data_IF_826972138128
#
_entry.id   IF_826972138128
#
_cell.length_a   1.000
_cell.length_b   1.000
_cell.length_c   1.000
_cell.angle_alpha   90.00
_cell.angle_beta   90.00
_cell.angle_gamma   90.00
#
_symmetry.space_group_name_H-M   'P 1'
#
loop_
_entity.id
_entity.type
_entity.pdbx_description
1 polymer ?
#
# COMPACT_ATOMS: atom_id res chain seq x y z
N UNK A 1 37.83 -14.29 12.21
CA UNK A 1 37.73 -14.34 13.80
C UNK A 1 36.58 -13.93 14.21
N UNK A 2 36.31 -15.23 15.51
CA UNK A 2 34.52 -15.39 15.85
C UNK A 2 34.61 -14.09 16.97
N UNK A 3 33.71 -13.64 16.58
CA UNK A 3 33.26 -12.68 18.36
C UNK A 3 32.75 -13.51 19.62
N UNK A 4 33.69 -13.21 20.25
CA UNK A 4 33.57 -14.08 21.64
C UNK A 4 31.86 -14.14 22.41
N UNK A 5 31.38 -15.31 22.72
CA UNK A 5 30.05 -15.48 23.23
C UNK A 5 29.99 -13.85 24.51
N UNK A 6 30.88 -13.52 25.12
CA UNK A 6 30.36 -12.70 26.15
C UNK A 6 30.03 -11.05 25.28
N UNK A 7 30.83 -11.03 24.62
CA UNK A 7 31.05 -9.59 23.85
C UNK A 7 29.25 -9.47 22.76
N UNK A 8 28.98 -10.57 22.22
CA UNK A 8 27.45 -10.56 21.46
C UNK A 8 26.71 -10.96 22.91
N UNK A 9 26.46 -11.39 23.76
CA UNK A 9 25.50 -11.39 24.98
C UNK A 9 25.50 -9.64 25.53
N UNK A 10 26.90 -9.12 25.61
CA UNK A 10 26.83 -7.61 25.98
C UNK A 10 26.06 -6.85 24.95
N UNK A 11 26.38 -6.45 23.16
CA UNK A 11 25.56 -6.01 22.80
C UNK A 11 24.14 -6.40 22.76
N UNK A 12 23.57 -7.76 22.62
CA UNK A 12 22.40 -8.16 23.07
C UNK A 12 21.61 -7.39 24.22
N UNK A 13 22.22 -7.36 24.92
CA UNK A 13 21.62 -6.53 26.22
C UNK A 13 21.67 -4.86 25.55
N UNK A 14 22.80 -4.59 25.52
CA UNK A 14 22.44 -2.86 25.06
C UNK A 14 21.36 -2.63 24.18
N UNK A 15 21.22 -3.96 23.41
CA UNK A 15 20.52 -3.12 22.00
C UNK A 15 19.01 -4.02 22.89
N UNK A 16 18.46 -4.21 23.92
CA UNK A 16 17.30 -4.92 24.48
C UNK A 16 16.49 -3.63 24.41
N UNK A 17 16.80 -2.12 25.14
CA UNK A 17 15.87 -1.14 25.49
C UNK A 17 15.58 -0.73 24.14
N UNK A 18 15.49 -0.81 22.91
CA UNK A 18 15.56 -0.43 21.54
C UNK A 18 14.72 -1.31 20.93
N UNK A 19 15.24 -2.89 21.28
CA UNK A 19 13.72 -3.98 20.70
C UNK A 19 12.28 -3.94 21.60
N UNK A 20 12.31 -3.43 22.44
CA UNK A 20 11.23 -3.17 23.56
C UNK A 20 11.04 -2.49 23.12
N UNK A 21 11.31 -1.13 22.92
CA UNK A 21 10.64 0.05 22.50
C UNK A 21 9.73 -0.17 20.85
N UNK A 22 10.87 -0.91 20.04
CA UNK A 22 10.29 -1.10 18.96
C UNK A 22 9.31 -2.24 18.63
N UNK A 23 9.04 -3.00 19.36
CA UNK A 23 8.11 -3.75 19.73
C UNK A 23 6.76 -3.62 20.63
N UNK A 24 6.57 -2.31 21.43
CA UNK A 24 5.54 -1.57 22.07
C UNK A 24 4.85 -0.80 21.05
N UNK A 25 5.93 -0.03 19.81
CA UNK A 25 5.66 0.76 18.88
C UNK A 25 4.63 0.23 17.83
N UNK A 26 5.06 -1.57 17.66
CA UNK A 26 4.50 -2.11 16.72
C UNK A 26 3.16 -2.65 16.96
N UNK A 27 3.30 -2.95 18.26
CA UNK A 27 1.95 -3.35 19.11
C UNK A 27 0.83 -2.37 18.77
N UNK A 28 1.06 -0.64 19.44
CA UNK A 28 0.16 0.33 19.25
C UNK A 28 0.06 0.68 17.85
N UNK A 29 0.87 -0.01 16.71
CA UNK A 29 0.37 0.30 15.66
C UNK A 29 -0.36 -0.82 14.97
N UNK A 30 -0.15 -2.00 15.37
CA UNK A 30 -1.37 -2.93 15.19
C UNK A 30 -2.90 -2.90 16.12
N UNK A 31 -2.52 -1.87 17.24
CA UNK A 31 -3.93 -1.93 17.78
C UNK A 31 -4.93 -0.81 17.02
N UNK A 32 -4.11 -0.07 16.40
CA UNK A 32 -4.97 1.00 15.37
C UNK A 32 -5.28 0.87 14.30
N UNK A 33 -4.96 -0.50 13.85
CA UNK A 33 -5.03 -0.89 12.78
C UNK A 33 -7.00 -0.83 12.33
N UNK A 34 -7.69 -0.75 10.89
CA UNK A 34 -8.77 -1.05 11.08
C UNK A 34 -9.43 -2.41 10.62
N UNK A 35 -10.48 -2.57 10.84
CA UNK A 35 -11.15 -3.95 11.33
C UNK A 35 -12.09 -4.09 10.38
N UNK A 36 -12.72 -4.69 9.82
CA UNK A 36 -13.33 -4.49 8.36
C UNK A 36 -14.45 -5.32 8.51
N UNK A 37 -15.88 -5.34 9.09
CA UNK A 37 -17.04 -6.87 9.32
C UNK A 37 -17.46 -7.21 7.31
N UNK A 38 -16.87 -6.23 6.83
CA UNK A 38 -17.29 -6.96 5.34
C UNK A 38 -18.86 -6.76 5.18
N UNK A 39 -19.67 -6.05 5.29
CA UNK A 39 -20.97 -5.78 5.47
C UNK A 39 -21.82 -4.85 4.88
N UNK A 40 -23.31 -4.58 4.28
CA UNK A 40 -23.64 -3.23 3.91
C UNK A 40 -23.53 -2.15 4.70
N UNK A 41 -23.34 -1.21 4.38
CA UNK A 41 -22.94 0.05 5.19
C UNK A 41 -21.54 0.22 5.13
N UNK A 42 -20.79 -0.08 5.19
CA UNK A 42 -19.57 -0.06 5.82
C UNK A 42 -18.41 0.52 4.64
N UNK A 43 -17.68 1.34 5.30
CA UNK A 43 -17.18 2.36 4.49
C UNK A 43 -15.50 1.97 4.29
N UNK A 44 -14.90 2.39 3.05
CA UNK A 44 -13.56 1.30 2.44
C UNK A 44 -13.05 2.63 2.39
N UNK A 45 -11.35 3.22 2.91
CA UNK A 45 -11.45 4.34 2.31
C UNK A 45 -10.64 4.28 0.84
N UNK A 46 -10.64 5.29 -0.10
CA UNK A 46 -10.39 4.72 -1.09
C UNK A 46 -9.61 6.12 -1.78
N UNK A 47 -8.26 6.98 -1.68
CA UNK A 47 -7.81 7.83 -2.02
C UNK A 47 -8.19 9.20 -1.34
N UNK A 48 -9.38 10.29 -1.74
CA UNK A 48 -9.63 11.38 -0.84
C UNK A 48 -10.90 11.48 -0.20
N UNK A 49 -11.60 9.90 -0.45
CA UNK A 49 -12.74 9.49 -0.53
C UNK A 49 -13.14 7.82 0.32
N UNK A 50 -13.95 7.91 0.53
CA UNK A 50 -14.61 6.42 1.21
C UNK A 50 -16.10 6.42 -0.14
N UNK A 51 -15.83 4.97 -0.06
CA UNK A 51 -16.72 3.86 -0.72
C UNK A 51 -17.28 2.89 -0.14
N UNK A 52 -18.40 2.88 -0.23
CA UNK A 52 -19.72 2.51 0.97
C UNK A 52 -20.04 1.14 0.58
N UNK A 53 -20.38 -0.10 0.68
CA UNK A 53 -20.50 -1.42 0.87
C UNK A 53 -21.84 -1.45 0.51
N UNK A 54 -22.04 -2.17 -0.72
CA UNK A 54 -23.60 -2.40 -0.75
C UNK A 54 -23.86 -4.18 -1.20
N UNK A 55 -23.56 -5.09 -0.10
CA UNK A 55 -23.15 -6.42 -0.13
C UNK A 55 -24.58 -7.22 -0.42
N UNK A 56 -24.90 -7.76 -1.88
CA UNK A 56 -26.13 -8.43 -2.43
C UNK A 56 -25.96 -10.00 -2.75
N UNK A 57 -26.62 -11.15 -2.78
CA UNK A 57 -26.68 -11.98 -3.14
C UNK A 57 -26.75 -12.34 -4.98
N UNK A 58 -25.79 -12.93 -5.53
CA UNK A 58 -25.68 -12.74 -7.07
C UNK A 58 -25.21 -14.17 -7.29
N UNK A 59 -25.32 -14.79 -8.65
CA UNK A 59 -25.16 -15.47 -9.20
C UNK A 59 -23.66 -15.93 -9.07
N UNK A 60 -22.56 -15.17 -9.26
CA UNK A 60 -20.96 -15.19 -9.34
C UNK A 60 -20.61 -14.39 -8.07
N UNK A 61 -19.81 -14.04 -7.67
CA UNK A 61 -18.99 -13.41 -6.82
C UNK A 61 -18.36 -12.00 -7.79
N UNK A 62 -18.70 -11.04 -7.62
CA UNK A 62 -18.63 -10.00 -7.84
C UNK A 62 -18.44 -8.32 -7.29
N UNK A 63 -17.44 -7.73 -7.70
CA UNK A 63 -16.96 -6.56 -7.40
C UNK A 63 -17.21 -5.33 -8.03
N UNK A 64 -18.17 -4.39 -8.05
CA UNK A 64 -18.60 -3.06 -9.32
C UNK A 64 -18.38 -1.51 -8.29
N UNK A 65 -17.87 -1.17 -9.10
CA UNK A 65 -18.12 0.39 -8.53
C UNK A 65 -19.22 1.25 -9.08
N UNK A 66 -20.09 1.65 -8.35
CA UNK A 66 -21.22 2.95 -9.31
C UNK A 66 -20.86 3.90 -7.87
N UNK A 67 -20.58 5.06 -8.68
CA UNK A 67 -20.14 5.96 -8.03
C UNK A 67 -19.10 6.26 -6.49
N UNK A 68 -19.91 6.01 -5.69
CA UNK A 68 -19.24 6.28 -4.29
C UNK A 68 -19.48 4.79 -3.47
N UNK A 69 -20.27 3.79 -4.07
CA UNK A 69 -20.77 2.83 -3.54
C UNK A 69 -19.84 1.54 -4.17
N UNK A 70 -19.29 0.70 -3.80
CA UNK A 70 -19.23 -0.81 -4.14
C UNK A 70 -20.01 -1.59 -4.14
N UNK A 71 -20.90 -2.15 -5.09
CA UNK A 71 -21.95 -3.23 -5.23
C UNK A 71 -21.18 -4.44 -5.04
N UNK A 72 -20.94 -4.98 -4.24
CA UNK A 72 -20.48 -6.67 -3.87
C UNK A 72 -21.75 -7.43 -3.89
N UNK A 73 -21.05 -8.64 -4.82
CA UNK A 73 -21.98 -9.89 -5.00
C UNK A 73 -21.62 -11.04 -4.67
N UNK A 74 -22.24 -12.02 -4.22
CA UNK A 74 -21.95 -13.17 -3.02
C UNK A 74 -22.73 -14.25 -3.82
N UNK A 75 -22.01 -15.34 -3.72
CA UNK A 75 -23.03 -16.55 -4.20
C UNK A 75 -22.61 -17.27 -3.43
N UNK A 76 -24.18 -17.96 -3.33
CA UNK A 76 -24.52 -19.17 -2.08
C UNK A 76 -24.13 -20.50 -2.60
N UNK A 77 -23.48 -20.60 -3.69
CA UNK A 77 -22.54 -21.45 -4.28
C UNK A 77 -21.22 -21.64 -3.30
N UNK A 78 -20.83 -20.91 -3.18
CA UNK A 78 -19.57 -20.90 -2.80
C UNK A 78 -19.33 -21.43 -0.86
N UNK A 79 -18.26 -21.96 -0.46
CA UNK A 79 -18.24 -22.53 0.68
C UNK A 79 -17.88 -21.26 1.93
N UNK A 80 -17.49 -20.33 1.52
CA UNK A 80 -16.97 -19.30 1.97
C UNK A 80 -18.15 -18.51 2.39
N UNK A 81 -18.32 -18.02 3.55
CA UNK A 81 -19.29 -17.36 4.57
C UNK A 81 -19.41 -15.65 3.66
N UNK A 82 -20.20 -14.78 3.26
CA UNK A 82 -20.60 -13.87 2.93
C UNK A 82 -19.47 -12.87 3.26
N UNK A 83 -18.88 -12.62 4.44
CA UNK A 83 -17.70 -11.68 4.85
C UNK A 83 -16.81 -11.96 3.98
N UNK A 84 -16.57 -13.36 4.01
CA UNK A 84 -15.07 -13.80 3.65
C UNK A 84 -15.41 -13.53 2.01
N UNK A 85 -16.03 -13.93 1.40
CA UNK A 85 -16.36 -13.74 0.04
C UNK A 85 -16.80 -11.84 -0.19
N UNK A 86 -17.04 -11.12 0.61
CA UNK A 86 -17.02 -10.08 0.40
C UNK A 86 -15.49 -9.55 0.24
N UNK A 87 -14.90 -9.67 1.12
CA UNK A 87 -13.26 -9.06 1.69
C UNK A 87 -12.61 -9.54 0.42
N UNK A 88 -12.66 -10.90 -0.41
CA UNK A 88 -12.34 -11.51 -0.99
C UNK A 88 -12.40 -9.78 -2.55
N UNK A 89 -14.00 -10.30 -2.88
CA UNK A 89 -14.26 -9.38 -4.26
C UNK A 89 -14.09 -8.08 -4.04
N UNK A 90 -13.90 -7.39 -2.61
CA UNK A 90 -13.25 -6.42 -2.52
C UNK A 90 -11.94 -6.22 -2.78
N UNK A 91 -11.15 -6.78 -2.36
CA UNK A 91 -9.71 -6.35 -2.28
C UNK A 91 -9.44 -7.17 -4.10
N UNK A 92 -9.68 -7.71 -4.49
CA UNK A 92 -9.77 -8.13 -5.78
C UNK A 92 -10.10 -7.04 -6.66
N UNK A 93 -11.01 -5.92 -6.68
CA UNK A 93 -11.21 -4.99 -7.14
C UNK A 93 -10.33 -4.02 -6.65
N UNK A 94 -9.82 -3.74 -5.36
CA UNK A 94 -8.89 -2.70 -5.25
C UNK A 94 -7.47 -3.01 -5.99
N UNK A 95 -7.09 -3.98 -6.15
CA UNK A 95 -6.30 -4.23 -6.67
C UNK A 95 -6.16 -4.03 -8.38
N UNK A 96 -6.91 -4.60 -8.84
CA UNK A 96 -7.50 -4.05 -10.42
C UNK A 96 -7.09 -2.56 -10.10
N UNK A 97 -8.14 -1.81 -9.46
CA UNK A 97 -8.24 -0.23 -9.73
C UNK A 97 -6.81 0.35 -9.31
N UNK A 98 -5.70 -0.46 -8.68
CA UNK A 98 -4.68 0.12 -7.85
C UNK A 98 -3.75 0.16 -8.82
N UNK A 99 -3.95 -1.07 -9.84
CA UNK A 99 -2.98 -1.24 -11.28
C UNK A 99 -3.56 0.11 -12.32
N UNK A 100 -4.64 -0.51 -12.72
CA UNK A 100 -4.84 0.85 -13.51
C UNK A 100 -4.95 2.32 -13.21
N UNK A 101 -4.99 2.24 -12.00
CA UNK A 101 -4.37 4.36 -11.36
C UNK A 101 -2.99 4.26 -10.95
N UNK A 102 -2.43 3.69 -11.25
CA UNK A 102 -1.16 3.72 -10.75
C UNK A 102 -0.10 3.43 -11.84
N UNK A 103 -0.53 2.38 -13.11
CA UNK A 103 -0.25 1.98 -14.49
C UNK A 103 -0.31 3.71 -15.26
N UNK A 104 -1.38 4.14 -15.09
CA UNK A 104 -1.94 5.90 -15.74
C UNK A 104 -0.74 6.65 -15.20
N UNK A 105 -1.06 6.48 -13.86
CA UNK A 105 0.20 8.02 -12.64
C UNK A 105 1.65 7.90 -13.45
N UNK A 106 2.01 6.55 -13.37
CA UNK A 106 3.38 6.05 -13.77
C UNK A 106 3.61 6.81 -15.49
N UNK A 107 3.04 6.51 -15.85
CA UNK A 107 3.07 6.75 -17.79
C UNK A 107 2.55 7.94 -17.80
N UNK A 108 2.24 9.48 -17.40
CA UNK A 108 1.76 10.52 -17.77
C UNK A 108 3.09 10.86 -16.92
N UNK A 109 3.73 10.88 -15.57
CA UNK A 109 5.04 11.24 -15.01
C UNK A 109 5.67 11.20 -15.72
N UNK A 110 6.35 9.79 -16.50
CA UNK A 110 7.03 9.48 -17.41
C UNK A 110 7.57 10.10 -18.36
N UNK A 111 6.16 10.42 -19.13
CA UNK A 111 5.87 11.09 -20.34
C UNK A 111 6.16 12.76 -20.43
N UNK A 112 6.00 13.59 -18.80
CA UNK A 112 6.38 14.75 -18.41
C UNK A 112 7.84 14.91 -18.12
N UNK A 113 8.31 13.94 -17.23
CA UNK A 113 10.05 13.92 -17.40
C UNK A 113 10.82 13.54 -18.40
N UNK A 114 10.36 13.31 -19.44
CA UNK A 114 11.32 12.19 -20.24
C UNK A 114 11.91 11.14 -19.88
N UNK A 115 11.16 10.17 -19.17
CA UNK A 115 11.35 8.82 -19.05
C UNK A 115 10.56 7.67 -19.80
N UNK A 116 11.43 6.35 -19.49
CA UNK A 116 10.99 4.99 -19.88
C UNK A 116 10.39 4.23 -18.56
N UNK A 117 8.70 4.04 -18.51
CA UNK A 117 8.73 3.14 -17.36
C UNK A 117 8.37 1.70 -18.22
N UNK A 118 9.33 0.24 -18.01
CA UNK A 118 8.75 -0.92 -19.07
C UNK A 118 7.63 -1.77 -18.35
N UNK A 119 7.24 -1.10 -17.33
CA UNK A 119 5.68 -1.76 -17.05
C UNK A 119 5.98 -1.88 -15.23
N UNK A 120 4.38 -1.14 -14.95
CA UNK A 120 3.93 -1.51 -13.80
C UNK A 120 3.41 -2.71 -13.56
N UNK A 121 3.22 -3.41 -12.02
CA UNK A 121 2.59 -4.21 -11.31
C UNK A 121 2.08 -3.74 -9.88
N UNK A 122 1.04 -4.79 -9.50
CA UNK A 122 0.70 -4.45 -8.33
C UNK A 122 0.91 -5.44 -7.28
N UNK A 123 1.36 -5.26 -5.92
CA UNK A 123 1.54 -6.81 -5.13
C UNK A 123 1.10 -6.58 -3.40
N UNK A 124 0.79 -7.11 -2.36
CA UNK A 124 0.18 -7.07 -1.35
C UNK A 124 1.61 -7.08 -0.72
N UNK A 125 2.79 -6.28 0.00
CA UNK A 125 4.45 -6.04 0.17
C UNK A 125 4.60 -5.86 1.35
N UNK A 126 4.69 -6.12 2.34
CA UNK A 126 5.19 -6.09 3.81
C UNK A 126 6.08 -5.10 4.43
N UNK A 127 7.27 -5.04 3.64
CA UNK A 127 7.93 -3.75 4.01
C UNK A 127 8.15 -2.22 3.30
N UNK A 128 7.51 -2.44 2.18
CA UNK A 128 7.99 -1.07 0.45
C UNK A 128 6.90 -1.64 0.01
N UNK A 129 6.26 -0.01 -0.03
CA UNK A 129 5.27 0.41 -0.40
C UNK A 129 5.51 0.80 -2.54
N UNK A 130 6.76 0.63 -2.56
CA UNK A 130 7.49 0.58 -3.75
C UNK A 130 8.76 -0.24 -3.85
N UNK A 131 8.82 -0.40 -5.15
CA UNK A 131 10.01 -0.66 -5.64
C UNK A 131 10.17 -0.54 -7.21
N UNK A 132 11.52 -0.21 -7.89
CA UNK A 132 11.96 0.21 -9.15
C UNK A 132 13.17 -1.04 -9.15
N UNK A 133 12.84 -2.01 -10.32
CA UNK A 133 14.01 -2.68 -10.67
C UNK A 133 14.80 -2.27 -11.58
N UNK A 134 15.99 -2.61 -11.77
CA UNK A 134 16.66 -2.42 -12.96
C UNK A 134 16.79 -2.19 -14.29
N UNK A 135 15.93 -2.91 -14.62
CA UNK A 135 14.93 -2.97 -16.00
C UNK A 135 14.07 -2.18 -16.11
N UNK A 136 14.05 -1.44 -15.37
CA UNK A 136 13.04 0.07 -15.50
C UNK A 136 11.87 -0.47 -15.05
N UNK A 137 11.93 -1.82 -14.82
CA UNK A 137 9.84 -1.66 -14.03
C UNK A 137 9.76 -1.14 -12.50
N UNK A 138 8.44 -0.92 -12.70
CA UNK A 138 8.09 -0.56 -10.91
C UNK A 138 6.86 -1.66 -10.78
N UNK A 139 7.25 -1.76 -9.40
CA UNK A 139 6.20 -2.26 -8.67
C UNK A 139 6.15 -1.72 -7.17
N UNK A 140 4.08 -2.00 -7.23
CA UNK A 140 3.57 -1.15 -6.12
C UNK A 140 3.33 -1.89 -4.73
N UNK A 141 2.97 -1.47 -3.71
CA UNK A 141 1.93 -2.02 -2.93
C UNK A 141 0.01 -1.61 -3.31
N UNK A 142 -0.64 -2.60 -3.68
CA UNK A 142 -1.86 -1.93 -4.29
C UNK A 142 -2.43 -0.98 -3.24
N UNK A 143 -2.41 -1.03 -1.69
CA UNK A 143 -2.91 -1.09 -0.50
C UNK A 143 -2.74 0.93 -0.58
N UNK A 144 -1.75 1.25 -1.11
CA UNK A 144 -1.25 2.83 -1.38
C UNK A 144 -2.38 3.47 -1.60
N UNK A 145 -3.44 3.02 -2.82
CA UNK A 145 -4.66 3.72 -3.06
C UNK A 145 -6.11 3.98 -2.43
N UNK A 146 -5.11 3.31 -0.65
CA UNK A 146 -5.77 3.65 0.85
C UNK A 146 -5.83 5.20 1.02
N UNK A 147 -4.51 5.89 0.59
CA UNK A 147 -3.71 7.05 1.33
C UNK A 147 -4.71 7.99 0.43
N UNK A 148 -4.70 9.04 0.64
CA UNK A 148 -5.08 10.08 0.02
C UNK A 148 -4.00 10.47 -1.43
N UNK A 149 -4.71 11.36 -1.95
CA UNK A 149 -3.98 11.03 -3.58
C UNK A 149 -2.66 11.89 -3.75
N UNK A 150 -2.55 13.00 -3.03
CA UNK A 150 -1.00 13.14 -2.69
C UNK A 150 0.04 12.93 -2.32
N UNK A 151 -0.39 11.46 -1.46
CA UNK A 151 0.79 10.38 -1.22
C UNK A 151 1.08 9.34 -2.09
N UNK A 152 -0.18 9.27 -2.38
CA UNK A 152 -0.10 8.47 -3.82
C UNK A 152 0.90 8.93 -4.90
N UNK A 153 0.85 9.95 -5.22
CA UNK A 153 1.34 10.75 -6.32
C UNK A 153 3.03 11.34 -6.05
N UNK A 154 3.57 11.20 -4.57
CA UNK A 154 4.41 11.10 -3.86
C UNK A 154 5.36 9.80 -4.06
N UNK A 155 4.49 8.52 -4.00
CA UNK A 155 5.06 7.53 -4.17
C UNK A 155 5.34 6.78 -5.48
N UNK A 156 4.38 7.25 -6.77
CA UNK A 156 4.34 7.69 -8.08
C UNK A 156 5.64 8.81 -8.17
N UNK A 157 5.89 9.59 -7.98
CA UNK A 157 7.15 10.56 -8.01
C UNK A 157 8.39 10.11 -7.33
N UNK A 158 8.92 9.44 -6.51
CA UNK A 158 9.57 8.29 -5.98
C UNK A 158 10.08 7.27 -6.86
N UNK A 159 8.92 6.41 -7.43
CA UNK A 159 9.62 5.11 -7.73
C UNK A 159 9.93 5.55 -9.61
N UNK A 160 9.18 6.61 -9.81
CA UNK A 160 9.76 7.32 -11.47
C UNK A 160 11.10 7.81 -11.19
N UNK A 161 11.35 8.10 -10.18
CA UNK A 161 12.77 8.81 -9.91
C UNK A 161 14.20 8.11 -10.22
N UNK A 162 13.35 6.71 -9.68
CA UNK A 162 14.86 5.34 -9.28
C UNK A 162 15.03 4.97 -11.03
N UNK A 163 13.70 5.22 -11.85
CA UNK A 163 14.70 5.11 -13.14
C UNK A 163 15.53 5.58 -13.71
N UNK A 164 15.83 6.92 -13.16
CA UNK A 164 17.28 7.56 -13.24
C UNK A 164 18.02 7.60 -12.57
N UNK A 165 17.76 7.63 -10.73
CA UNK A 165 18.59 7.24 -9.77
C UNK A 165 18.20 6.39 -8.92
N UNK A 166 19.09 5.09 -9.22
CA UNK A 166 18.83 3.85 -8.44
C UNK A 166 19.24 3.76 -7.36
N UNK A 167 19.70 4.61 -6.81
CA UNK A 167 20.10 4.97 -5.21
C UNK A 167 19.22 5.76 -4.39
N UNK A 168 19.18 6.65 -3.18
CA UNK A 168 18.63 7.75 -2.72
C UNK A 168 19.82 8.72 -2.41
N UNK A 169 20.73 9.08 -3.37
CA UNK A 169 21.56 10.46 -3.41
C UNK A 169 20.98 11.58 -3.15
N UNK A 170 21.83 12.69 -3.33
CA UNK A 170 21.26 14.02 -3.41
C UNK A 170 20.66 14.31 -4.79
N UNK A 171 20.68 13.91 -5.54
CA UNK A 171 20.97 13.82 -7.02
C UNK A 171 19.25 13.42 -6.97
N UNK A 172 19.28 12.03 -6.78
CA UNK A 172 17.71 11.45 -6.55
C UNK A 172 16.52 12.31 -5.82
N UNK A 173 17.20 12.90 -4.28
CA UNK A 173 15.72 13.64 -4.11
C UNK A 173 15.59 14.77 -4.22
N UNK A 174 16.84 15.69 -4.95
CA UNK A 174 16.35 16.55 -5.99
C UNK A 174 15.65 16.40 -7.18
N UNK A 175 16.06 15.18 -7.77
CA UNK A 175 15.14 14.91 -8.46
C UNK A 175 13.13 14.44 -8.48
N UNK A 176 12.67 14.04 -7.33
CA UNK A 176 12.01 13.72 -6.04
C UNK A 176 11.27 15.31 -5.85
N UNK A 177 12.13 16.19 -5.62
CA UNK A 177 11.44 17.35 -5.44
C UNK A 177 11.32 18.60 -6.37
N UNK A 178 12.02 18.54 -7.65
CA UNK A 178 11.43 18.92 -8.72
C UNK A 178 10.25 18.55 -9.17
N UNK A 179 9.86 17.14 -9.23
CA UNK A 179 8.53 16.72 -9.40
C UNK A 179 7.08 16.78 -8.79
N UNK A 180 7.77 16.10 -7.61
CA UNK A 180 6.53 16.42 -5.62
C UNK A 180 7.50 17.47 -5.25
N UNK A 181 7.65 19.01 -5.01
CA UNK A 181 7.90 19.63 -3.92
C UNK A 181 7.65 19.75 -2.38
N UNK A 182 6.27 18.75 -2.52
CA UNK A 182 5.75 18.59 -0.79
C UNK A 182 6.15 17.06 -0.36
N UNK A 183 7.20 16.74 -0.74
CA UNK A 183 7.38 15.02 -1.30
C UNK A 183 8.34 14.60 0.44
N UNK A 184 8.95 15.48 1.28
CA UNK A 184 9.16 15.60 2.24
C UNK A 184 7.98 15.46 3.69
N UNK A 185 7.48 16.06 3.33
CA UNK A 185 5.32 16.11 3.88
C UNK A 185 5.11 14.85 4.07
N UNK A 186 4.82 14.63 2.52
CA UNK A 186 4.23 12.80 1.93
C UNK A 186 5.46 11.80 2.30
N UNK A 187 6.36 11.98 2.60
CA UNK A 187 7.16 11.12 3.48
C UNK A 187 7.30 10.80 4.79
N UNK A 188 6.56 11.92 5.41
CA UNK A 188 6.79 11.52 6.72
C UNK A 188 5.36 11.45 6.98
N UNK A 189 4.03 11.82 6.52
CA UNK A 189 2.74 10.72 6.16
C UNK A 189 2.88 9.70 6.43
N UNK A 190 3.28 9.11 4.85
CA UNK A 190 3.27 7.79 4.62
C UNK A 190 3.87 6.58 5.57
N UNK A 191 5.21 7.07 6.39
CA UNK A 191 5.88 6.82 7.45
C UNK A 191 5.11 6.52 8.62
N UNK A 192 4.36 7.58 8.66
CA UNK A 192 3.80 7.58 10.64
C UNK A 192 2.28 7.31 9.87
N UNK A 193 1.91 7.22 8.74
CA UNK A 193 0.13 6.64 8.51
C UNK A 193 0.25 5.13 7.87
N UNK A 194 0.68 4.60 7.31
CA UNK A 194 1.12 4.24 5.86
C UNK A 194 0.93 2.59 6.80
N UNK A 195 0.91 2.41 8.05
CA UNK A 195 0.72 1.24 8.79
C UNK A 195 -0.76 1.06 8.92
N UNK A 196 -1.60 2.29 9.00
CA UNK A 196 -3.32 2.21 8.81
C UNK A 196 -3.83 1.40 7.04
N UNK A 197 -2.87 1.75 5.96
CA UNK A 197 -3.56 1.88 4.94
C UNK A 197 -3.47 -0.22 4.84
N UNK A 198 -4.53 -0.84 4.98
CA UNK A 198 -4.61 -2.18 5.45
C UNK A 198 -6.21 -2.42 4.90
N UNK A 199 -6.45 -3.53 3.78
CA UNK A 199 -7.53 -3.90 4.02
C UNK A 199 -7.40 -5.45 4.41
N UNK A 200 -7.60 -5.87 5.68
CA UNK A 200 -7.23 -6.89 6.10
C UNK A 200 -8.27 -8.14 5.60
N UNK A 201 -7.92 -9.57 5.41
CA UNK A 201 -8.90 -10.81 4.86
C UNK A 201 -9.92 -10.13 6.36
N UNK A 202 -11.23 -11.03 6.15
CA UNK A 202 -12.15 -11.28 7.06
C UNK A 202 -11.55 -12.17 8.13
N UNK A 203 -11.64 -11.76 9.58
CA UNK A 203 -10.87 -13.08 10.29
C UNK A 203 -12.52 -12.90 11.41
N UNK A 204 -12.49 -14.54 11.62
CA UNK A 204 -13.70 -14.53 12.40
C UNK A 204 -13.23 -14.63 14.11
#
# INVERSE_FOLDING_TARGET
KGVARRDLLAMLQAKRPWVDAKLRQQQQRMAVRPRYQYQTGERLPYLDTELTLHVMQGTRGACIREADTLHVYWSPRSRKTVPEQTAQAVAQWYRAEALRLLEAKTQRLCDSVGLTCHGVNVRATRSKWGHCTFDGRIQYNWQIVLAPTPVVDYLVAHEVSHLRHHNHSRAFWQHVHAICPDYQRLRVWLRDEGHRLILPPYER
#
